data_IF_352693142266
#
_entry.id   IF_352693142266
#
_cell.length_a   1.000
_cell.length_b   1.000
_cell.length_c   1.000
_cell.angle_alpha   90.00
_cell.angle_beta   90.00
_cell.angle_gamma   90.00
#
_symmetry.space_group_name_H-M   'P 1'
#
loop_
_entity.id
_entity.type
_entity.pdbx_description
1 polymer ?
#
# COMPACT_ATOMS: atom_id res chain seq x y z
N UNK A 1 -7.80 -20.60 24.57
CA UNK A 1 -8.89 -20.71 23.73
C UNK A 1 -8.41 -20.47 22.56
N UNK A 2 -7.84 -21.06 21.07
CA UNK A 2 -7.48 -20.42 20.02
C UNK A 2 -8.28 -19.05 19.43
N UNK A 3 -7.07 -18.45 19.26
CA UNK A 3 -8.27 -17.19 18.47
C UNK A 3 -8.53 -17.65 16.49
N UNK A 4 -7.84 -18.62 16.27
CA UNK A 4 -7.79 -19.50 15.01
C UNK A 4 -8.58 -20.31 14.26
N UNK A 5 -9.17 -21.22 15.92
CA UNK A 5 -9.53 -22.51 15.83
C UNK A 5 -11.18 -22.05 14.97
N UNK A 6 -11.99 -21.14 14.87
CA UNK A 6 -13.01 -20.55 13.45
C UNK A 6 -11.80 -19.70 12.46
N UNK A 7 -12.49 -20.23 11.37
CA UNK A 7 -12.11 -19.51 10.30
C UNK A 7 -12.43 -17.81 10.01
N UNK A 8 -11.77 -17.10 10.81
CA UNK A 8 -11.92 -15.66 11.06
C UNK A 8 -11.84 -15.34 9.73
N UNK A 9 -12.83 -14.19 9.12
CA UNK A 9 -12.90 -13.78 8.10
C UNK A 9 -12.15 -12.48 8.18
N UNK A 10 -11.21 -12.10 7.16
CA UNK A 10 -10.19 -10.93 6.60
C UNK A 10 -11.03 -9.89 6.84
N UNK A 11 -11.25 -9.13 7.74
CA UNK A 11 -11.81 -7.95 7.87
C UNK A 11 -10.87 -7.09 8.92
N UNK A 12 -10.73 -5.93 8.16
CA UNK A 12 -9.82 -4.47 8.61
C UNK A 12 -9.75 -5.14 10.11
N UNK A 13 -10.83 -5.03 11.23
CA UNK A 13 -10.75 -5.18 12.44
C UNK A 13 -10.26 -6.32 13.05
N UNK A 14 -10.45 -7.50 12.55
CA UNK A 14 -9.34 -8.86 12.64
C UNK A 14 -8.17 -8.61 12.02
N UNK A 15 -7.85 -8.00 11.28
CA UNK A 15 -6.17 -7.86 10.74
C UNK A 15 -5.89 -6.93 11.65
N UNK A 16 -6.19 -5.73 12.79
CA UNK A 16 -5.57 -4.88 13.22
C UNK A 16 -5.87 -6.07 14.52
N UNK A 17 -6.15 -6.60 15.31
CA UNK A 17 -5.77 -7.61 16.23
C UNK A 17 -4.98 -8.32 16.07
N UNK A 18 -4.66 -9.04 14.72
CA UNK A 18 -3.83 -10.17 14.61
C UNK A 18 -2.31 -9.43 14.67
N UNK A 19 -2.42 -8.43 13.64
CA UNK A 19 -1.02 -7.49 13.71
C UNK A 19 -0.68 -7.08 15.29
N UNK A 20 -1.67 -6.94 16.62
CA UNK A 20 -1.31 -6.69 17.59
C UNK A 20 -0.65 -7.60 18.25
N UNK A 21 -1.34 -8.94 17.57
CA UNK A 21 -1.13 -10.16 18.26
C UNK A 21 0.59 -10.45 18.09
N UNK A 22 0.98 -10.48 16.77
CA UNK A 22 1.64 -10.33 16.10
C UNK A 22 3.27 -9.61 17.54
N UNK A 23 2.84 -8.53 17.34
CA UNK A 23 4.00 -7.85 17.96
C UNK A 23 4.09 -7.41 19.58
N UNK A 24 2.78 -8.35 20.23
CA UNK A 24 2.85 -8.50 21.78
C UNK A 24 3.22 -9.43 22.49
N UNK A 25 3.41 -10.68 21.88
CA UNK A 25 3.11 -12.17 22.64
C UNK A 25 4.64 -13.02 22.12
N UNK A 26 4.32 -14.22 23.05
CA UNK A 26 5.02 -15.16 22.84
C UNK A 26 5.14 -15.95 21.46
N UNK A 27 6.46 -16.78 21.19
CA UNK A 27 7.28 -16.98 20.21
C UNK A 27 5.75 -17.70 18.91
N UNK A 28 5.35 -18.59 19.93
CA UNK A 28 3.89 -19.56 19.51
C UNK A 28 2.66 -18.64 18.99
N UNK A 29 2.46 -17.79 19.14
CA UNK A 29 1.42 -16.71 18.93
C UNK A 29 1.29 -16.31 18.12
N UNK A 30 2.83 -15.66 18.01
CA UNK A 30 3.58 -14.63 16.83
C UNK A 30 3.65 -15.99 15.88
N UNK A 31 3.67 -16.64 15.44
CA UNK A 31 3.73 -17.61 14.41
C UNK A 31 2.52 -17.75 13.55
N UNK A 32 1.40 -18.25 14.79
CA UNK A 32 0.15 -18.53 14.02
C UNK A 32 -0.69 -16.76 13.66
N UNK A 33 -0.56 -16.32 14.08
CA UNK A 33 -0.65 -14.57 13.77
C UNK A 33 0.03 -14.08 11.74
N UNK A 34 1.70 -14.78 12.31
CA UNK A 34 2.03 -14.73 10.88
C UNK A 34 1.49 -15.47 10.30
N UNK A 35 1.40 -16.34 10.29
CA UNK A 35 0.75 -16.79 9.26
C UNK A 35 -0.70 -16.44 8.66
N UNK A 36 -1.78 -16.34 9.73
CA UNK A 36 -2.73 -15.63 9.70
C UNK A 36 -3.04 -14.87 8.58
N UNK A 37 -1.99 -13.73 8.51
CA UNK A 37 -1.37 -12.67 8.12
C UNK A 37 -1.01 -12.66 7.06
N UNK A 38 -0.17 -13.44 6.73
CA UNK A 38 0.54 -13.76 4.92
C UNK A 38 -0.85 -14.91 4.42
N UNK A 39 -1.85 -15.48 4.77
CA UNK A 39 -2.88 -15.98 4.34
C UNK A 39 -4.15 -14.60 3.54
N UNK A 40 -4.61 -13.75 4.59
CA UNK A 40 -5.34 -12.72 4.57
C UNK A 40 -4.50 -12.22 3.49
N UNK A 41 -3.15 -11.69 3.15
CA UNK A 41 -2.46 -10.68 2.35
C UNK A 41 -2.41 -11.34 1.09
N UNK A 42 -2.25 -12.58 0.61
CA UNK A 42 -2.36 -13.23 -0.43
C UNK A 42 -4.11 -13.49 -1.09
N UNK A 43 -4.59 -13.16 -0.05
CA UNK A 43 -6.02 -13.37 -0.44
C UNK A 43 -7.01 -12.66 -1.50
N UNK A 44 -7.85 -12.70 -2.36
CA UNK A 44 -8.83 -11.67 -3.00
C UNK A 44 -9.42 -10.39 -2.23
N UNK A 45 -9.49 -10.30 -1.04
CA UNK A 45 -10.36 -9.69 0.32
C UNK A 45 -9.57 -8.62 0.22
N UNK A 46 -7.67 -9.04 0.06
CA UNK A 46 -6.80 -7.74 0.23
C UNK A 46 -6.83 -6.42 -0.35
N UNK A 47 -7.35 -6.96 -1.66
CA UNK A 47 -7.56 -5.86 -2.64
C UNK A 47 -9.40 -4.57 -1.75
N UNK A 48 -9.46 -5.27 -1.05
CA UNK A 48 -10.88 -4.24 -0.27
C UNK A 48 -10.48 -3.85 1.10
N UNK A 49 -9.93 -5.03 2.07
CA UNK A 49 -9.67 -4.27 3.42
C UNK A 49 -8.66 -2.93 3.34
N UNK A 50 -7.14 -3.47 2.47
CA UNK A 50 -6.05 -2.57 2.44
C UNK A 50 -6.75 -1.04 2.73
N UNK A 51 -7.27 -0.70 1.93
CA UNK A 51 -8.23 0.72 1.76
C UNK A 51 -8.94 1.20 3.31
N UNK A 52 -9.24 0.24 3.94
CA UNK A 52 -10.01 0.29 5.12
C UNK A 52 -8.48 0.53 6.01
N UNK A 53 -7.71 0.33 5.83
CA UNK A 53 -6.67 0.58 7.20
C UNK A 53 -6.21 1.67 6.73
N UNK A 54 -5.93 1.88 5.19
CA UNK A 54 -5.26 3.29 4.90
C UNK A 54 -6.26 4.57 5.02
N UNK A 55 -7.34 4.31 5.30
CA UNK A 55 -8.58 5.52 5.80
C UNK A 55 -7.54 6.23 6.71
N UNK A 56 -7.17 7.82 6.75
CA UNK A 56 -6.59 8.51 7.22
C UNK A 56 -7.62 8.69 8.56
N UNK A 57 -9.55 8.50 8.16
CA UNK A 57 -10.35 9.10 9.38
C UNK A 57 -10.02 7.93 10.19
N UNK A 58 -9.62 6.77 10.12
CA UNK A 58 -9.27 5.17 11.17
C UNK A 58 -8.12 5.06 11.85
N UNK A 59 -8.52 5.78 13.08
CA UNK A 59 -7.20 5.98 14.40
C UNK A 59 -6.91 4.37 14.63
N UNK A 60 -5.58 3.85 14.11
CA UNK A 60 -4.81 2.74 14.04
C UNK A 60 -3.52 2.84 14.42
N UNK A 61 -2.87 2.07 14.45
CA UNK A 61 -1.57 1.91 14.74
C UNK A 61 -0.83 1.66 13.76
N UNK A 62 0.35 2.52 13.16
CA UNK A 62 1.39 3.02 12.37
C UNK A 62 1.92 1.73 11.61
N UNK A 63 1.60 0.33 12.27
CA UNK A 63 2.42 -1.35 11.85
C UNK A 63 1.08 -1.60 11.50
N UNK A 64 0.10 -1.14 11.70
CA UNK A 64 -1.23 -1.69 10.64
C UNK A 64 -0.97 -0.84 9.22
N UNK A 65 -1.30 0.09 9.42
CA UNK A 65 -0.92 1.12 8.32
C UNK A 65 -0.21 0.85 7.14
N UNK A 66 1.27 0.18 8.08
CA UNK A 66 2.71 -0.34 7.20
C UNK A 66 2.20 -1.86 6.60
N UNK A 67 1.41 -2.64 7.42
CA UNK A 67 0.89 -4.04 6.43
C UNK A 67 0.12 -3.68 5.51
N UNK A 68 -1.02 -2.81 5.47
CA UNK A 68 -2.18 -2.22 4.66
C UNK A 68 -1.05 -2.44 3.09
N UNK A 69 0.27 -0.92 3.44
CA UNK A 69 0.40 -0.54 2.45
C UNK A 69 1.16 -1.42 2.02
N UNK A 70 2.05 -2.42 2.69
CA UNK A 70 2.99 -3.82 1.91
C UNK A 70 1.90 -4.48 1.30
N UNK A 71 0.58 -4.85 1.62
CA UNK A 71 -0.05 -6.28 1.14
C UNK A 71 -0.31 -5.28 -0.13
N UNK A 72 -0.86 -3.79 -0.23
CA UNK A 72 -1.59 -3.61 -1.23
C UNK A 72 -0.01 -3.43 -2.48
N UNK A 73 1.09 -3.27 -2.25
CA UNK A 73 2.56 -3.33 -2.88
C UNK A 73 2.80 -4.75 -3.68
N UNK A 74 2.50 -6.08 -2.39
CA UNK A 74 2.48 -7.01 -2.79
C UNK A 74 1.28 -7.32 -3.73
N UNK A 75 0.01 -7.02 -4.16
CA UNK A 75 -1.12 -7.43 -4.94
C UNK A 75 -0.78 -6.53 -6.10
N UNK A 76 -0.43 -5.19 -5.99
CA UNK A 76 0.30 -5.05 -7.65
C UNK A 76 1.21 -6.29 -8.02
N UNK A 77 2.39 -6.45 -7.40
CA UNK A 77 3.31 -7.43 -7.80
C UNK A 77 3.45 -8.84 -8.40
N UNK A 78 2.35 -9.16 -7.71
CA UNK A 78 2.05 -10.57 -7.97
C UNK A 78 0.98 -11.00 -8.08
N UNK A 79 -0.28 -9.96 -7.98
CA UNK A 79 -1.60 -10.36 -8.51
C UNK A 79 -2.32 -9.57 -9.14
N UNK A 80 -1.64 -8.96 -10.14
CA UNK A 80 -2.23 -7.75 -11.12
C UNK A 80 -3.28 -8.43 -11.97
N UNK A 81 -3.04 -9.54 -11.79
CA UNK A 81 -3.96 -10.68 -13.04
C UNK A 81 -5.16 -10.47 -12.22
N UNK A 82 -5.44 -10.42 -11.37
CA UNK A 82 -6.57 -10.09 -10.52
C UNK A 82 -7.43 -8.27 -10.92
N UNK A 83 -6.90 -7.41 -11.14
CA UNK A 83 -7.25 -6.25 -11.60
C UNK A 83 -8.08 -6.09 -13.17
N UNK A 84 -9.00 -5.75 -13.55
CA UNK A 84 -9.72 -5.92 -14.31
C UNK A 84 -9.04 -4.56 -15.02
N UNK A 85 -9.28 -4.26 -16.26
CA UNK A 85 -8.46 -3.09 -16.99
C UNK A 85 -9.35 -1.63 -16.95
N UNK A 86 -10.54 -1.80 -16.53
CA UNK A 86 -11.23 -0.94 -16.23
C UNK A 86 -11.59 -0.28 -14.96
N UNK A 87 -11.03 -1.37 -14.08
CA UNK A 87 -10.45 -0.78 -12.32
C UNK A 87 -9.21 -0.20 -12.72
N UNK A 88 -8.01 0.54 -13.67
CA UNK A 88 -7.19 0.41 -13.17
C UNK A 88 -6.75 2.16 -13.15
N UNK A 89 -7.68 3.04 -14.00
CA UNK A 89 -8.13 4.58 -13.65
C UNK A 89 -8.39 4.67 -11.97
N UNK A 90 -9.35 3.95 -11.44
CA UNK A 90 -9.45 4.27 -10.21
C UNK A 90 -8.42 3.87 -9.26
N UNK A 91 -7.61 2.07 -9.48
CA UNK A 91 -6.65 2.24 -8.40
C UNK A 91 -5.69 3.31 -8.73
N UNK A 92 -5.28 3.58 -9.96
CA UNK A 92 -4.09 4.71 -9.79
C UNK A 92 -4.82 6.16 -9.12
N UNK A 93 -5.99 6.71 -8.79
CA UNK A 93 -6.54 7.49 -8.57
C UNK A 93 -6.47 7.25 -6.70
N UNK A 94 -6.73 5.93 -6.55
CA UNK A 94 -6.79 5.79 -4.92
C UNK A 94 -5.43 5.95 -4.31
N UNK A 95 -4.20 5.36 -5.20
CA UNK A 95 -3.28 5.16 -4.61
C UNK A 95 -2.50 6.36 -4.51
N UNK A 96 -2.70 7.14 -5.60
CA UNK A 96 -2.23 8.77 -5.51
C UNK A 96 -3.09 9.51 -4.11
N UNK A 97 -4.29 9.24 -4.32
CA UNK A 97 -4.80 9.96 -2.60
C UNK A 97 -4.37 9.23 -1.42
N UNK A 98 -4.02 8.34 -1.81
CA UNK A 98 -3.43 7.50 -0.06
C UNK A 98 -2.14 8.42 -0.10
N UNK A 99 -1.29 8.62 -1.10
CA UNK A 99 0.28 9.10 -1.10
C UNK A 99 -0.42 10.40 -0.22
N UNK A 100 -0.71 11.69 -0.78
CA UNK A 100 -0.92 12.78 -0.41
C UNK A 100 -1.94 12.86 0.94
N UNK A 101 -2.88 11.75 1.27
CA UNK A 101 -3.04 11.30 2.97
C UNK A 101 -2.16 11.69 3.82
N UNK A 102 -0.88 11.01 3.06
CA UNK A 102 0.07 9.88 4.39
C UNK A 102 1.48 11.10 4.00
N UNK A 103 1.05 12.33 3.04
CA UNK A 103 2.60 13.26 2.82
C UNK A 103 2.78 13.68 4.56
N UNK A 104 1.77 13.96 5.45
CA UNK A 104 2.04 14.82 6.95
C UNK A 104 1.90 13.12 7.78
N UNK A 105 2.27 11.93 7.23
CA UNK A 105 1.71 10.99 8.10
C UNK A 105 3.16 10.15 8.13
N UNK A 106 3.13 8.90 9.43
CA UNK A 106 4.17 8.05 9.24
C UNK A 106 4.99 7.93 7.79
N UNK A 107 6.20 8.49 8.28
CA UNK A 107 6.82 7.86 6.99
C UNK A 107 7.73 6.84 6.68
N UNK A 108 7.42 6.12 7.22
CA UNK A 108 7.51 4.41 6.86
C UNK A 108 6.34 3.98 6.04
N UNK A 109 5.12 4.25 6.32
CA UNK A 109 3.74 4.09 5.46
C UNK A 109 3.71 4.77 4.22
N UNK A 110 4.50 5.87 4.12
CA UNK A 110 4.15 6.75 2.68
C UNK A 110 5.58 6.46 1.85
N UNK A 111 6.64 5.95 2.45
CA UNK A 111 7.65 5.36 1.60
C UNK A 111 7.14 3.69 0.75
N UNK A 112 6.60 2.77 1.90
CA UNK A 112 6.18 2.00 1.04
C UNK A 112 5.00 2.25 0.14
N UNK A 113 3.74 3.51 -0.07
CA UNK A 113 2.96 3.79 -1.22
C UNK A 113 3.85 4.40 -2.20
N UNK A 114 4.87 5.45 -1.77
CA UNK A 114 5.72 5.57 -3.17
C UNK A 114 6.11 4.26 -4.12
N UNK A 115 6.73 3.56 -3.24
CA UNK A 115 6.54 2.29 -3.95
C UNK A 115 5.83 1.62 -4.44
N UNK A 116 4.60 1.18 -4.03
CA UNK A 116 3.57 0.54 -4.33
C UNK A 116 2.73 1.41 -5.45
N UNK A 117 3.07 2.58 -6.25
CA UNK A 117 2.74 3.29 -6.77
C UNK A 117 3.90 3.32 -8.35
N UNK A 118 5.24 3.10 -7.80
CA UNK A 118 6.32 2.40 -9.10
C UNK A 118 5.83 1.08 -8.87
N UNK A 119 5.05 0.18 -8.86
CA UNK A 119 4.46 -1.54 -8.67
C UNK A 119 3.17 -0.98 -9.72
N UNK A 120 2.43 -0.06 -9.69
CA UNK A 120 1.29 0.14 -10.57
C UNK A 120 2.05 0.49 -11.67
N UNK A 121 2.89 1.58 -11.63
CA UNK A 121 3.14 2.96 -13.47
C UNK A 121 4.12 1.17 -14.17
N UNK A 122 4.73 0.11 -13.75
CA UNK A 122 5.11 -1.00 -14.41
C UNK A 122 4.17 -1.57 -15.03
N UNK A 123 2.85 -1.50 -14.71
CA UNK A 123 2.05 -2.63 -15.17
C UNK A 123 0.99 -1.52 -16.31
N UNK A 124 1.38 -0.37 -16.00
CA UNK A 124 0.54 0.37 -16.80
C UNK A 124 1.02 1.67 -17.73
N UNK A 125 2.62 1.52 -17.95
CA UNK A 125 3.29 2.34 -18.64
C UNK A 125 4.19 0.92 -19.54
N UNK A 126 3.80 1.76 -20.88
CA UNK A 126 3.54 2.57 -21.96
C UNK A 126 2.12 3.07 -21.83
N UNK A 127 1.34 1.68 -21.87
CA UNK A 127 0.06 1.10 -22.91
C UNK A 127 -1.07 2.09 -22.12
N UNK A 128 -1.51 2.18 -20.71
CA UNK A 128 -2.77 2.45 -20.17
C UNK A 128 -2.05 3.76 -19.41
N UNK A 129 -1.26 3.93 -19.12
CA UNK A 129 -0.57 5.34 -18.37
C UNK A 129 0.76 6.00 -19.32
N UNK A 130 0.73 6.01 -20.45
CA UNK A 130 2.03 6.43 -21.56
C UNK A 130 2.80 7.87 -20.81
N UNK A 131 2.04 8.82 -20.13
CA UNK A 131 2.72 9.86 -19.56
C UNK A 131 2.25 9.95 -18.57
N UNK A 132 2.51 9.09 -17.78
CA UNK A 132 2.64 8.91 -16.05
C UNK A 132 3.90 9.91 -15.70
N UNK A 133 5.17 9.58 -15.68
CA UNK A 133 6.10 10.98 -15.22
C UNK A 133 5.63 12.35 -15.56
N UNK A 134 5.00 13.14 -16.63
CA UNK A 134 4.97 14.01 -17.28
C UNK A 134 3.48 14.36 -16.19
N UNK A 135 2.57 13.38 -16.08
CA UNK A 135 1.58 13.86 -14.92
C UNK A 135 2.16 13.63 -13.48
N UNK A 136 2.95 12.75 -13.41
CA UNK A 136 3.53 13.05 -11.59
C UNK A 136 4.06 14.14 -11.37
N UNK A 137 5.08 14.90 -12.16
CA UNK A 137 5.66 15.96 -12.20
C UNK A 137 4.71 17.07 -12.15
N UNK A 138 4.00 17.68 -13.02
CA UNK A 138 3.02 17.91 -12.41
C UNK A 138 1.66 17.74 -11.82
N UNK A 139 1.41 16.39 -10.94
CA UNK A 139 0.64 16.87 -9.75
C UNK A 139 1.36 17.05 -8.55
N UNK A 140 2.66 16.83 -8.62
CA UNK A 140 3.56 16.84 -7.30
C UNK A 140 4.32 18.13 -7.45
N UNK A 141 3.73 18.93 -7.21
CA UNK A 141 4.55 20.52 -7.35
C UNK A 141 3.86 21.43 -5.67
N UNK A 142 4.50 22.18 -4.92
CA UNK A 142 4.18 22.55 -3.60
C UNK A 142 3.08 23.57 -4.22
N UNK A 143 2.61 24.10 -4.98
CA UNK A 143 1.24 24.88 -5.08
C UNK A 143 0.15 24.13 -5.36
N UNK A 144 0.38 22.64 -5.66
CA UNK A 144 -0.92 21.57 -5.51
C UNK A 144 -1.17 21.09 -4.02
N UNK A 145 -0.23 21.21 -3.58
CA UNK A 145 0.01 20.34 -2.27
C UNK A 145 0.35 21.67 -0.83
N UNK A 146 -0.62 22.71 -0.54
CA UNK A 146 -0.65 23.48 0.48
C UNK A 146 -0.07 23.71 1.51
N UNK A 147 -0.68 22.63 2.11
CA UNK A 147 -0.67 21.68 3.44
C UNK A 147 0.45 21.24 3.61
N UNK A 148 1.63 20.88 2.27
CA UNK A 148 2.70 19.84 3.08
C UNK A 148 3.90 20.99 2.76
N UNK A 149 4.71 20.70 3.28
CA UNK A 149 5.86 21.38 3.38
C UNK A 149 6.77 21.08 1.50
N UNK A 150 6.86 22.24 1.09
CA UNK A 150 7.42 22.25 -0.14
C UNK A 150 8.55 20.94 -0.29
N UNK A 151 9.44 20.73 0.26
CA UNK A 151 10.69 20.18 0.31
C UNK A 151 10.10 18.07 0.04
N UNK A 152 8.97 18.59 1.19
CA UNK A 152 8.69 17.13 1.13
C UNK A 152 7.49 16.64 -0.08
N UNK A 153 7.26 17.77 -0.28
CA UNK A 153 6.06 17.28 -2.11
C UNK A 153 7.41 16.73 -2.66
N UNK A 154 8.68 17.59 -3.12
CA UNK A 154 9.81 17.18 -3.95
C UNK A 154 10.36 16.26 -3.70
N UNK A 155 10.33 15.51 -2.45
CA UNK A 155 10.75 14.58 -1.64
C UNK A 155 9.95 12.77 -1.80
N UNK A 156 8.51 13.15 -2.50
CA UNK A 156 7.28 12.13 -2.60
C UNK A 156 7.71 12.05 -3.89
N UNK A 157 7.87 13.00 -5.00
CA UNK A 157 8.26 12.77 -6.47
C UNK A 157 9.25 12.15 -6.58
N UNK A 158 10.56 12.89 -6.14
CA UNK A 158 11.93 11.85 -6.23
C UNK A 158 12.05 10.42 -5.77
N UNK A 159 11.04 10.19 -4.45
CA UNK A 159 10.66 9.09 -3.84
C UNK A 159 10.28 8.15 -4.60
N UNK A 160 9.29 8.02 -5.49
CA UNK A 160 8.79 7.32 -6.77
C UNK A 160 9.67 7.49 -7.79
N UNK A 161 10.00 8.43 -8.78
CA UNK A 161 10.77 8.61 -9.95
C UNK A 161 12.49 7.46 -9.15
N UNK A 162 12.65 7.31 -8.33
CA UNK A 162 13.77 6.86 -7.44
C UNK A 162 13.59 5.12 -7.40
N UNK A 163 12.45 4.84 -7.08
CA UNK A 163 12.10 3.48 -6.90
C UNK A 163 11.97 2.84 -7.98
N UNK A 164 11.61 3.71 -8.93
CA UNK A 164 10.95 2.74 -10.39
C UNK A 164 11.99 1.50 -11.07
N UNK A 165 13.22 2.15 -10.83
CA UNK A 165 14.32 1.09 -11.81
C UNK A 165 14.33 -0.37 -10.68
N UNK A 166 14.11 0.13 -9.46
CA UNK A 166 14.42 -1.02 -8.54
C UNK A 166 13.32 -2.25 -8.55
N UNK A 167 11.99 -1.68 -8.75
CA UNK A 167 10.69 -2.62 -9.02
C UNK A 167 10.54 -3.01 -10.14
N UNK A 168 11.45 -2.53 -11.26
CA UNK A 168 11.61 -2.64 -12.71
C UNK A 168 12.37 -4.21 -13.05
N UNK A 169 13.32 -4.28 -11.97
CA UNK A 169 14.48 -5.41 -11.85
C UNK A 169 13.48 -6.28 -10.61
N UNK A 170 12.53 -6.28 -10.23
CA UNK A 170 11.73 -7.33 -9.23
C UNK A 170 10.69 -8.11 -9.84
N UNK A 171 10.09 -6.61 -10.75
CA UNK A 171 8.81 -7.31 -11.37
C UNK A 171 9.49 -8.24 -12.74
N UNK A 172 10.56 -8.11 -13.31
CA UNK A 172 11.63 -8.64 -14.32
C UNK A 172 11.95 -10.27 -13.71
N UNK A 173 11.96 -10.22 -12.46
CA UNK A 173 12.68 -11.68 -12.18
C UNK A 173 11.84 -13.15 -11.72
#
# INVERSE_FOLDING_TARGET
SNLFENVMEYTANNLEKAVTLFYRTEAHQQAEAHQWLTEAQNSPQAWSFVWELLDPHRVISSEVQFLAATTLHTKLMKHWNEVPEDHYEILKKRILESIVNYAMGPKIVLNRLCITLSAYIIHTVPIHWPKAFEELVSSFQPHHLPNVEPERVIWILLEILTVIPEEVRLCLS
#
